data_IF_678010752216
#
_entry.id   IF_678010752216
#
_cell.length_a   1.000
_cell.length_b   1.000
_cell.length_c   1.000
_cell.angle_alpha   90.00
_cell.angle_beta   90.00
_cell.angle_gamma   90.00
#
_symmetry.space_group_name_H-M   'P 1'
#
loop_
_entity.id
_entity.type
_entity.pdbx_description
1 polymer ?
#
# COMPACT_ATOMS: atom_id res chain seq x y z
N UNK A 1 -16.86 3.15 1.13
CA UNK A 1 -16.35 2.23 0.09
C UNK A 1 -15.43 2.73 -0.76
N UNK A 2 -16.29 3.33 -1.71
CA UNK A 2 -15.91 3.91 -2.79
C UNK A 2 -14.52 4.63 -2.92
N UNK A 3 -14.39 5.55 -1.48
CA UNK A 3 -13.10 6.47 -1.43
C UNK A 3 -11.81 5.40 -0.80
N UNK A 4 -11.68 4.09 -0.12
CA UNK A 4 -10.54 3.18 0.02
C UNK A 4 -10.31 2.50 -1.81
N UNK A 5 -11.47 2.40 -1.89
CA UNK A 5 -11.04 2.27 -4.32
C UNK A 5 -10.48 3.28 -4.75
N UNK A 6 -10.59 4.76 -4.69
CA UNK A 6 -9.99 5.56 -5.05
C UNK A 6 -8.76 6.10 -4.50
N UNK A 7 -8.77 5.87 -3.46
CA UNK A 7 -7.06 5.86 -2.84
C UNK A 7 -6.44 4.41 -3.37
N UNK A 8 -7.02 3.50 -3.01
CA UNK A 8 -6.20 2.05 -3.90
C UNK A 8 -5.71 2.28 -5.19
N UNK A 9 -6.44 3.21 -6.06
CA UNK A 9 -5.70 3.38 -7.36
C UNK A 9 -4.97 4.30 -7.76
N UNK A 10 -5.08 5.41 -6.71
CA UNK A 10 -3.75 6.62 -6.57
C UNK A 10 -2.93 6.47 -6.11
N UNK A 11 -2.67 6.15 -4.76
CA UNK A 11 -1.32 5.75 -3.80
C UNK A 11 -1.15 4.39 -3.71
N UNK A 12 -2.45 3.32 -3.75
CA UNK A 12 -2.23 2.09 -3.06
C UNK A 12 -1.99 0.71 -4.48
N UNK A 13 -1.43 -0.25 -4.03
CA UNK A 13 -0.47 -0.89 -4.73
C UNK A 13 -1.18 -2.59 -4.61
N UNK A 14 -1.05 -3.19 -5.60
CA UNK A 14 -1.03 -5.03 -5.87
C UNK A 14 0.13 -5.52 -5.49
N UNK A 15 0.38 -6.57 -4.72
CA UNK A 15 1.62 -7.04 -4.33
C UNK A 15 1.64 -8.73 -4.75
N UNK A 16 2.04 -8.94 -5.98
CA UNK A 16 2.13 -10.45 -6.08
C UNK A 16 3.05 -10.91 -5.28
N UNK A 17 2.80 -11.79 -4.18
CA UNK A 17 3.70 -12.68 -3.87
C UNK A 17 3.96 -13.79 -3.70
N UNK A 18 2.81 -14.36 -4.57
CA UNK A 18 2.26 -15.53 -4.34
C UNK A 18 3.46 -16.55 -4.29
N UNK A 19 4.94 -16.64 -5.03
CA UNK A 19 6.21 -17.28 -5.25
C UNK A 19 6.63 -17.45 -3.75
N UNK A 20 6.43 -16.48 -2.82
CA UNK A 20 7.27 -16.54 -1.45
C UNK A 20 6.85 -16.74 -0.56
N UNK A 21 5.15 -16.09 -0.42
CA UNK A 21 4.57 -16.48 0.56
C UNK A 21 3.04 -16.94 0.08
N UNK A 22 2.77 -17.03 -1.46
CA UNK A 22 1.03 -18.35 -1.36
C UNK A 22 0.30 -16.83 -1.63
N UNK A 23 0.29 -15.64 -1.24
CA UNK A 23 -0.34 -14.87 -0.97
C UNK A 23 -0.14 -13.37 -2.00
N UNK A 24 -1.64 -12.82 -1.81
CA UNK A 24 -1.54 -11.37 -2.94
C UNK A 24 -1.57 -10.76 -1.64
N UNK A 25 -0.89 -9.42 -1.82
CA UNK A 25 -1.23 -8.28 -0.97
C UNK A 25 -2.06 -7.02 -1.59
N UNK A 26 -2.92 -6.22 -0.72
CA UNK A 26 -3.16 -4.63 -1.03
C UNK A 26 -2.30 -4.03 0.32
N UNK A 27 -1.66 -3.19 -0.86
CA UNK A 27 -0.03 -2.16 0.04
C UNK A 27 -0.66 -0.71 0.26
N UNK A 28 -0.85 -0.60 1.14
CA UNK A 28 -1.40 0.83 1.05
C UNK A 28 0.16 1.56 2.17
N UNK A 29 0.57 2.31 1.51
CA UNK A 29 1.32 3.16 2.45
C UNK A 29 1.13 5.17 2.36
N UNK A 30 1.07 5.56 3.35
CA UNK A 30 1.19 6.96 3.70
C UNK A 30 1.73 7.46 5.02
N UNK A 31 1.93 9.23 4.89
CA UNK A 31 2.65 9.29 5.81
C UNK A 31 1.57 9.81 7.12
N UNK A 32 -0.15 9.41 6.61
CA UNK A 32 -0.98 9.86 7.57
C UNK A 32 -0.96 8.43 8.36
N UNK A 33 -1.17 8.24 9.38
CA UNK A 33 -1.46 7.17 10.31
C UNK A 33 -3.12 6.92 10.52
N UNK A 34 -3.49 8.61 10.77
CA UNK A 34 -5.14 8.06 10.87
C UNK A 34 -5.78 7.65 10.11
N UNK A 35 -5.66 8.36 8.72
CA UNK A 35 -6.06 7.79 7.23
C UNK A 35 -5.85 6.00 6.95
N UNK A 36 -4.52 5.85 7.13
CA UNK A 36 -4.52 4.61 7.30
C UNK A 36 -5.48 3.73 8.14
N UNK A 37 -5.32 3.81 9.20
CA UNK A 37 -6.64 3.33 10.80
C UNK A 37 -8.12 3.31 10.01
N UNK A 38 -8.74 4.54 9.42
CA UNK A 38 -9.30 4.57 8.92
C UNK A 38 -9.87 3.89 8.10
N UNK A 39 -8.99 3.65 6.90
CA UNK A 39 -8.65 2.97 5.64
C UNK A 39 -8.90 0.87 6.22
N UNK A 40 -8.33 0.76 7.16
CA UNK A 40 -8.24 -0.43 7.87
C UNK A 40 -9.70 -0.85 8.62
N UNK A 41 -10.33 -0.09 9.19
CA UNK A 41 -11.17 -0.49 9.95
C UNK A 41 -12.30 -0.12 9.08
N UNK A 42 -12.50 0.26 7.67
CA UNK A 42 -13.42 0.22 6.76
C UNK A 42 -13.36 -0.98 5.78
N UNK A 43 -11.99 -1.60 5.98
CA UNK A 43 -11.97 -3.44 5.38
C UNK A 43 -12.21 -4.06 6.34
N UNK A 44 -12.44 -3.40 7.80
CA UNK A 44 -12.89 -4.95 9.06
C UNK A 44 -11.64 -5.81 9.05
N UNK A 45 -9.94 -4.96 8.83
CA UNK A 45 -9.13 -5.49 9.02
C UNK A 45 -8.31 -5.65 10.30
N UNK A 46 -8.07 -7.11 10.52
CA UNK A 46 -6.96 -6.60 12.16
C UNK A 46 -5.75 -6.97 12.06
N UNK A 47 -5.31 -6.51 10.86
CA UNK A 47 -3.43 -6.46 9.87
C UNK A 47 -2.86 -4.82 11.00
N UNK A 48 -1.38 -5.38 10.70
CA UNK A 48 -0.78 -4.19 11.24
C UNK A 48 -0.54 -3.15 10.86
N UNK A 49 -0.70 -2.20 11.26
CA UNK A 49 0.09 -1.22 10.42
C UNK A 49 1.54 -0.87 10.91
N UNK A 50 2.21 -1.09 10.23
CA UNK A 50 3.76 -1.12 10.11
C UNK A 50 4.16 0.25 9.87
N UNK A 51 5.26 0.85 10.89
CA UNK A 51 6.08 1.87 10.84
C UNK A 51 7.02 2.15 10.38
N UNK A 52 7.19 2.58 8.82
CA UNK A 52 8.47 2.91 8.30
C UNK A 52 9.72 4.18 9.01
N UNK A 53 10.74 3.99 9.40
CA UNK A 53 11.51 4.75 9.85
C UNK A 53 11.75 5.51 8.94
N UNK A 54 12.80 7.20 9.18
CA UNK A 54 12.89 8.07 8.80
C UNK A 54 13.61 7.63 7.78
N UNK A 55 14.16 7.64 6.49
CA UNK A 55 15.33 7.41 5.82
C UNK A 55 16.39 8.39 5.51
N UNK A 56 17.99 8.89 5.77
CA UNK A 56 18.69 9.42 5.22
C UNK A 56 19.46 9.09 4.04
N UNK A 57 19.15 9.92 3.04
CA UNK A 57 19.52 9.33 1.45
C UNK A 57 20.55 10.61 1.03
N UNK A 58 21.88 9.79 1.26
CA UNK A 58 23.12 10.95 0.38
C UNK A 58 22.59 11.14 -0.64
N UNK A 59 22.94 12.42 -1.23
CA UNK A 59 22.95 13.28 -2.55
C UNK A 59 23.89 13.91 -2.79
N UNK A 60 23.79 13.79 -4.14
CA UNK A 60 25.36 14.62 -4.49
C UNK A 60 25.06 16.47 -4.11
N UNK A 61 23.97 16.81 -3.83
CA UNK A 61 23.68 18.58 -3.56
C UNK A 61 23.54 18.44 -1.61
N UNK A 62 23.67 16.84 -1.18
CA UNK A 62 23.58 17.29 0.28
C UNK A 62 22.89 15.76 0.86
N UNK A 63 22.02 16.17 1.95
CA UNK A 63 21.56 14.94 3.01
C UNK A 63 19.88 15.34 3.08
N UNK A 64 19.37 14.39 2.52
CA UNK A 64 17.99 14.52 2.82
C UNK A 64 17.42 13.29 3.50
N UNK A 65 16.78 13.39 4.47
CA UNK A 65 16.06 13.04 5.37
C UNK A 65 14.24 12.52 5.09
N UNK A 66 14.25 11.38 4.87
CA UNK A 66 12.58 11.08 4.72
C UNK A 66 11.78 11.47 5.60
N UNK A 67 10.63 12.06 5.69
CA UNK A 67 9.69 11.64 6.59
C UNK A 67 9.61 10.34 7.08
N UNK A 68 9.04 10.04 8.26
CA UNK A 68 8.32 9.17 8.72
C UNK A 68 7.17 8.38 7.96
N UNK A 69 7.19 7.06 7.72
CA UNK A 69 5.77 6.88 6.99
C UNK A 69 4.76 5.35 7.92
N UNK A 70 4.21 5.33 7.25
CA UNK A 70 2.92 3.87 7.48
C UNK A 70 2.87 3.47 6.19
N UNK A 71 2.64 2.23 6.84
CA UNK A 71 2.43 0.89 5.75
C UNK A 71 1.34 -0.02 6.60
N UNK A 72 0.60 0.00 5.74
CA UNK A 72 -0.74 -1.11 5.85
C UNK A 72 -0.73 -1.91 4.89
N UNK A 73 -0.48 -3.69 5.04
CA UNK A 73 -0.62 -4.87 3.54
C UNK A 73 -1.85 -5.80 4.32
N UNK A 74 -2.51 -6.17 3.54
CA UNK A 74 -4.10 -6.82 3.59
C UNK A 74 -3.69 -7.98 3.06
N UNK A 75 -3.36 -9.16 2.84
CA UNK A 75 -3.61 -10.66 2.40
C UNK A 75 -4.53 -10.75 2.01
N UNK A 76 -5.02 -10.67 0.91
CA UNK A 76 -6.85 -11.20 0.26
C UNK A 76 -6.44 -11.50 -1.31
N UNK A 77 -6.58 -12.95 -1.44
CA UNK A 77 -6.81 -13.28 -2.98
C UNK A 77 -7.99 -12.78 -3.56
N UNK A 78 -9.19 -12.30 -2.96
CA UNK A 78 -10.14 -12.63 -3.83
C UNK A 78 -10.30 -11.06 -4.11
N UNK A 79 -9.91 -10.01 -2.73
CA UNK A 79 -9.96 -8.44 -3.39
C UNK A 79 -8.48 -8.27 -4.37
N UNK A 80 -7.67 -9.02 -4.33
CA UNK A 80 -6.86 -8.79 -5.64
C UNK A 80 -7.15 -8.94 -6.69
N UNK A 81 -7.77 -10.24 -6.97
CA UNK A 81 -8.43 -10.22 -8.20
C UNK A 81 -9.31 -9.66 -8.15
N UNK A 82 -10.50 -9.11 -7.81
CA UNK A 82 -11.77 -8.17 -7.85
C UNK A 82 -11.03 -6.81 -8.46
N UNK A 83 -9.50 -6.55 -7.93
CA UNK A 83 -9.43 -4.98 -8.41
C UNK A 83 -8.64 -5.40 -9.63
N UNK A 84 -7.93 -6.46 -9.61
CA UNK A 84 -7.29 -6.79 -11.37
C UNK A 84 -8.87 -6.84 -12.52
N UNK A 85 -9.89 -7.48 -11.89
CA UNK A 85 -11.12 -7.17 -12.59
C UNK A 85 -11.59 -5.83 -12.89
N UNK A 86 -11.37 -5.06 -11.88
CA UNK A 86 -11.80 -3.90 -11.90
C UNK A 86 -10.60 -2.77 -12.82
N UNK A 87 -9.23 -3.48 -13.59
CA UNK A 87 -8.73 -2.70 -14.33
C UNK A 87 -7.27 -2.10 -13.27
N UNK A 88 -7.29 -2.38 -11.92
CA UNK A 88 -6.16 -2.23 -11.12
C UNK A 88 -5.17 -3.09 -11.48
N UNK A 89 -3.95 -2.43 -12.59
CA UNK A 89 -2.88 -3.55 -12.63
C UNK A 89 -1.58 -3.41 -11.66
N UNK A 90 -0.88 -4.73 -11.14
CA UNK A 90 0.66 -4.80 -10.52
C UNK A 90 1.66 -3.94 -10.83
N UNK A 91 2.26 -3.05 -10.36
CA UNK A 91 3.01 -2.30 -11.32
C UNK A 91 2.56 -1.63 -11.98
N UNK A 92 1.64 -0.76 -11.73
CA UNK A 92 0.68 0.64 -12.37
C UNK A 92 1.85 1.39 -12.55
N UNK A 93 2.58 1.63 -12.17
CA UNK A 93 3.45 2.91 -12.95
C UNK A 93 4.01 2.06 -14.22
N UNK A 94 4.11 0.71 -14.39
CA UNK A 94 4.47 0.18 -16.04
C UNK A 94 3.97 0.36 -16.98
N UNK A 95 2.49 0.74 -16.91
CA UNK A 95 1.25 0.05 -17.42
C UNK A 95 0.50 1.07 -17.66
N UNK A 96 0.23 2.02 -17.03
CA UNK A 96 -0.42 3.00 -17.02
C UNK A 96 0.51 4.40 -17.26
#
# INVERSE_FOLDING_TARGET
>A
MAYVLGFMFADGSLLDTNISSRTYYLFFANNDLDLLSQIRSSLDSNHRIYVKPPCVIRHKNGKYTSHEGYVLRIGNKVMYRDLINLGLTHRKSKTI
#
